data_IF_674416270482
#
_entry.id   IF_674416270482
#
_cell.length_a   1.000
_cell.length_b   1.000
_cell.length_c   1.000
_cell.angle_alpha   90.00
_cell.angle_beta   90.00
_cell.angle_gamma   90.00
#
_symmetry.space_group_name_H-M   'P 1'
#
loop_
_entity.id
_entity.type
_entity.pdbx_description
1 polymer ?
#
# COMPACT_ATOMS: atom_id res chain seq x y z
N UNK A 1 -42.30 9.43 -49.68
CA UNK A 1 -41.78 8.69 -48.31
C UNK A 1 -40.74 8.03 -48.12
N UNK A 2 -39.86 8.26 -47.15
CA UNK A 2 -38.48 8.02 -46.73
C UNK A 2 -37.99 6.71 -46.84
N UNK A 3 -36.98 6.46 -47.38
CA UNK A 3 -36.15 5.28 -47.12
C UNK A 3 -35.91 4.48 -45.89
N UNK A 4 -36.31 3.44 -45.74
CA UNK A 4 -35.71 2.87 -44.18
C UNK A 4 -34.53 1.37 -45.23
N UNK A 5 -33.22 1.31 -44.67
CA UNK A 5 -31.97 0.55 -45.31
C UNK A 5 -32.16 -0.40 -44.34
N UNK A 6 -32.66 -1.94 -44.54
CA UNK A 6 -31.78 -2.85 -43.69
C UNK A 6 -30.57 -2.62 -43.05
N UNK A 7 -30.79 -2.51 -42.03
CA UNK A 7 -28.76 -2.35 -41.75
C UNK A 7 -28.70 -3.44 -40.56
N UNK A 8 -27.66 -4.62 -41.08
CA UNK A 8 -27.31 -6.10 -40.43
C UNK A 8 -26.31 -5.39 -39.06
N UNK A 9 -27.09 -6.20 -38.35
CA UNK A 9 -26.42 -6.71 -36.95
C UNK A 9 -24.34 -6.40 -37.12
N UNK A 10 -23.59 -5.82 -37.20
CA UNK A 10 -22.05 -5.76 -37.50
C UNK A 10 -21.54 -6.65 -35.75
N UNK A 11 -21.24 -7.66 -36.06
CA UNK A 11 -20.25 -7.94 -34.51
C UNK A 11 -19.41 -7.22 -34.59
N UNK A 12 -19.30 -6.48 -33.71
CA UNK A 12 -17.54 -5.35 -32.71
C UNK A 12 -16.88 -6.48 -32.37
N UNK A 13 -16.08 -6.78 -33.48
CA UNK A 13 -14.54 -7.72 -33.20
C UNK A 13 -14.93 -6.87 -31.45
N UNK A 14 -14.62 -7.87 -30.53
CA UNK A 14 -14.42 -7.70 -29.41
C UNK A 14 -12.97 -7.23 -29.29
N UNK A 15 -12.58 -5.86 -29.22
CA UNK A 15 -11.13 -5.18 -29.19
C UNK A 15 -10.84 -5.97 -28.52
N UNK A 16 -9.06 -6.69 -28.32
CA UNK A 16 -8.49 -6.83 -27.44
C UNK A 16 -8.01 -6.29 -26.74
N UNK A 17 -8.58 -5.60 -25.28
CA UNK A 17 -8.24 -5.03 -24.53
C UNK A 17 -6.57 -5.01 -24.13
N UNK A 18 -6.37 -3.69 -24.06
CA UNK A 18 -4.68 -4.02 -23.98
C UNK A 18 -4.52 -4.53 -23.07
N UNK A 19 -3.52 -5.15 -22.71
CA UNK A 19 -3.17 -5.81 -21.32
C UNK A 19 -3.15 -5.49 -20.04
N UNK A 20 -4.25 -5.50 -19.35
CA UNK A 20 -4.14 -5.35 -18.35
C UNK A 20 -3.25 -5.91 -17.75
N UNK A 21 -2.06 -5.15 -17.43
CA UNK A 21 -0.61 -5.47 -16.50
C UNK A 21 -0.74 -5.54 -15.30
N UNK A 22 -1.70 -6.73 -14.77
CA UNK A 22 -1.76 -7.40 -13.49
C UNK A 22 -0.78 -6.15 -12.69
N UNK A 23 -1.26 -5.20 -11.31
CA UNK A 23 -0.79 -3.93 -11.19
C UNK A 23 0.53 -4.43 -10.11
N UNK A 24 0.69 -5.71 -9.82
CA UNK A 24 2.08 -6.62 -9.12
C UNK A 24 3.05 -6.48 -10.26
N UNK A 25 2.83 -6.66 -11.44
CA UNK A 25 3.67 -6.60 -12.23
C UNK A 25 4.84 -5.07 -12.37
N UNK A 26 4.02 -4.23 -12.32
CA UNK A 26 4.67 -2.87 -12.34
C UNK A 26 4.83 -2.73 -11.17
N UNK A 27 4.59 -2.92 -9.45
CA UNK A 27 5.30 -2.82 -8.55
C UNK A 27 6.68 -3.96 -8.16
N UNK A 28 6.82 -5.21 -9.17
CA UNK A 28 8.04 -5.91 -9.18
C UNK A 28 8.99 -5.01 -9.77
N UNK A 29 8.61 -4.24 -11.25
CA UNK A 29 9.68 -3.42 -12.02
C UNK A 29 10.35 -2.74 -11.27
N UNK A 30 9.96 -2.00 -10.32
CA UNK A 30 9.99 -0.24 -9.56
C UNK A 30 10.63 -1.21 -8.85
N UNK A 31 10.77 -2.18 -8.01
CA UNK A 31 11.51 -2.93 -6.76
C UNK A 31 12.68 -2.89 -7.46
N UNK A 32 12.71 -3.60 -8.55
CA UNK A 32 14.28 -4.01 -9.43
C UNK A 32 15.07 -3.11 -10.31
N UNK A 33 14.06 -2.74 -10.17
CA UNK A 33 15.33 -1.12 -11.31
C UNK A 33 16.04 -0.37 -10.19
N UNK A 34 15.42 -0.81 -8.68
CA UNK A 34 15.87 0.61 -7.83
C UNK A 34 16.72 -0.58 -6.39
N UNK A 35 16.95 -1.88 -7.46
CA UNK A 35 17.83 -2.46 -6.17
C UNK A 35 17.24 -3.00 -4.96
N UNK A 36 15.71 -3.07 -5.06
CA UNK A 36 14.99 -3.56 -3.93
C UNK A 36 14.26 -4.52 -3.96
N UNK A 37 14.45 -5.31 -4.65
CA UNK A 37 14.17 -6.38 -4.75
C UNK A 37 14.96 -8.01 -3.52
N UNK A 38 14.25 -7.98 -3.36
CA UNK A 38 14.61 -9.62 -2.19
C UNK A 38 15.13 -8.73 -0.68
N UNK A 39 14.95 -7.38 -0.36
CA UNK A 39 15.89 -6.91 0.84
C UNK A 39 14.80 -6.18 1.71
N UNK A 40 15.40 -5.84 2.67
CA UNK A 40 14.41 -5.44 4.32
C UNK A 40 13.93 -3.92 3.32
N UNK A 41 14.44 -3.75 2.74
CA UNK A 41 14.41 -2.19 2.85
C UNK A 41 13.40 -1.77 1.19
N UNK A 42 13.37 -2.84 0.42
CA UNK A 42 12.17 -2.93 -0.51
C UNK A 42 11.04 -3.54 -0.12
N UNK A 43 10.96 -4.14 1.11
CA UNK A 43 9.83 -5.07 2.00
C UNK A 43 8.79 -3.48 2.76
N UNK A 44 9.95 -3.06 3.42
CA UNK A 44 9.07 -1.98 4.03
C UNK A 44 9.05 -0.49 3.57
N UNK A 45 10.08 0.14 3.48
CA UNK A 45 9.92 1.22 2.83
C UNK A 45 8.72 1.57 1.92
N UNK A 46 8.05 0.57 1.04
CA UNK A 46 7.09 0.83 -0.14
C UNK A 46 5.72 0.66 1.38
N UNK A 47 5.79 0.24 2.21
CA UNK A 47 4.23 0.14 3.20
C UNK A 47 4.69 1.49 4.20
N UNK A 48 6.07 2.69 4.22
CA UNK A 48 5.74 3.80 5.42
C UNK A 48 4.98 4.86 4.73
N UNK A 49 4.78 4.64 3.68
CA UNK A 49 4.26 5.86 3.23
C UNK A 49 2.78 5.46 2.68
N UNK A 50 1.74 6.01 3.45
CA UNK A 50 0.06 5.68 2.88
C UNK A 50 -0.47 6.47 3.00
N UNK A 51 -1.36 7.02 2.23
CA UNK A 51 -2.37 7.93 1.39
C UNK A 51 -3.46 8.15 2.63
N UNK A 52 -4.49 7.32 2.99
CA UNK A 52 -5.17 7.43 4.24
C UNK A 52 -4.34 7.65 5.44
N UNK A 53 -3.17 7.44 5.70
CA UNK A 53 -2.31 8.39 6.51
C UNK A 53 -2.25 9.31 6.66
N UNK A 54 -1.65 10.48 5.64
CA UNK A 54 -1.23 11.53 5.19
C UNK A 54 -2.79 12.06 5.38
N UNK A 55 -3.68 11.84 4.82
CA UNK A 55 -5.08 12.24 4.92
C UNK A 55 -5.40 12.22 6.25
N UNK A 56 -5.29 11.39 7.35
CA UNK A 56 -5.93 11.39 8.16
C UNK A 56 -4.65 12.72 9.03
N UNK A 57 -3.89 12.22 9.22
CA UNK A 57 -2.84 13.48 9.89
C UNK A 57 -2.87 15.32 9.47
N UNK A 58 -3.05 15.44 7.89
CA UNK A 58 -4.07 16.53 7.25
C UNK A 58 -5.05 17.02 7.58
N UNK A 59 -6.04 16.13 8.19
CA UNK A 59 -7.21 16.19 8.94
C UNK A 59 -7.02 17.24 10.30
N UNK A 60 -6.14 16.03 10.70
CA UNK A 60 -5.66 16.84 12.38
C UNK A 60 -5.14 17.89 11.90
N UNK A 61 -4.09 18.24 11.67
CA UNK A 61 -3.39 19.23 11.49
C UNK A 61 -4.23 20.49 10.96
N UNK A 62 -5.19 21.00 10.47
CA UNK A 62 -6.48 21.84 10.30
C UNK A 62 -7.28 21.71 11.00
N UNK A 63 -7.52 21.08 11.91
CA UNK A 63 -8.36 20.87 13.31
C UNK A 63 -7.40 21.86 14.24
N UNK A 64 -6.29 22.16 14.17
CA UNK A 64 -5.52 22.76 15.20
C UNK A 64 -5.26 24.21 15.38
N UNK A 65 -6.36 24.87 16.28
CA UNK A 65 -6.66 26.34 16.07
C UNK A 65 -5.31 26.95 15.63
N UNK A 66 -5.12 28.39 15.06
CA UNK A 66 -4.22 29.24 14.34
C UNK A 66 -3.63 29.86 15.13
N UNK A 67 -4.64 30.20 16.68
CA UNK A 67 -4.03 31.07 17.74
C UNK A 67 -2.72 30.52 18.64
N UNK A 68 -3.12 29.13 18.65
CA UNK A 68 -2.31 28.41 19.08
C UNK A 68 -0.42 28.42 18.27
N UNK A 69 -0.54 28.58 17.39
CA UNK A 69 0.74 28.54 16.62
C UNK A 69 1.29 30.34 16.53
N UNK A 70 0.77 31.09 16.54
CA UNK A 70 0.38 32.71 16.83
C UNK A 70 1.03 32.61 17.87
N UNK A 71 0.19 32.34 19.07
CA UNK A 71 0.89 32.39 20.76
C UNK A 71 2.38 31.65 20.64
N UNK A 72 2.46 30.32 20.35
CA UNK A 72 3.91 30.24 20.24
C UNK A 72 5.14 31.45 19.42
N UNK A 73 4.75 31.92 18.48
CA UNK A 73 5.80 33.40 17.97
C UNK A 73 5.70 34.16 18.20
N UNK A 74 4.88 34.48 19.14
CA UNK A 74 4.77 35.87 20.30
C UNK A 74 5.70 35.50 21.29
N UNK A 75 5.59 34.40 22.09
CA UNK A 75 6.69 33.62 22.52
C UNK A 75 8.42 33.28 22.11
N UNK A 76 8.43 34.09 20.86
CA UNK A 76 9.47 34.05 20.23
C UNK A 76 10.48 32.41 19.61
N UNK A 77 9.19 31.88 19.56
CA UNK A 77 9.77 30.12 18.73
C UNK A 77 9.62 30.44 17.22
N UNK A 78 10.55 29.84 16.80
CA UNK A 78 10.67 29.96 15.21
C UNK A 78 9.97 28.36 14.81
N UNK A 79 9.80 28.22 13.39
CA UNK A 79 8.44 27.78 13.15
C UNK A 79 9.04 26.05 13.13
N UNK A 80 9.78 25.79 12.59
CA UNK A 80 10.41 24.44 13.08
C UNK A 80 10.59 24.15 14.83
N UNK A 81 10.26 25.09 15.60
CA UNK A 81 10.68 24.76 17.28
C UNK A 81 8.61 24.58 17.53
N UNK A 82 7.79 25.57 16.87
CA UNK A 82 6.72 25.51 16.91
C UNK A 82 6.07 24.53 16.17
N UNK A 83 6.37 23.58 15.24
CA UNK A 83 5.97 22.31 15.10
C UNK A 83 6.62 21.22 16.03
N UNK A 84 7.73 20.99 16.19
CA UNK A 84 8.38 19.85 17.16
C UNK A 84 7.77 20.03 18.43
N UNK A 85 7.54 21.06 19.43
CA UNK A 85 7.27 21.41 20.50
C UNK A 85 5.44 21.71 20.85
N UNK A 86 4.49 22.47 19.93
CA UNK A 86 3.09 22.64 20.18
C UNK A 86 2.34 21.81 19.28
N UNK A 87 2.51 22.45 17.90
CA UNK A 87 1.54 20.86 16.94
C UNK A 87 1.67 19.77 16.98
N UNK A 88 3.38 18.98 17.02
CA UNK A 88 2.89 17.55 17.01
C UNK A 88 2.74 17.09 18.28
N UNK A 89 2.70 17.13 19.42
CA UNK A 89 2.46 16.52 20.51
C UNK A 89 1.13 17.17 20.96
N UNK A 90 0.43 18.15 20.15
CA UNK A 90 -0.95 17.87 20.03
C UNK A 90 -1.60 16.98 19.29
N UNK A 91 -0.88 16.58 18.21
CA UNK A 91 -1.06 15.49 17.75
C UNK A 91 -1.00 14.49 17.68
N UNK A 92 -0.41 14.00 19.35
CA UNK A 92 -0.35 12.59 20.16
C UNK A 92 -1.40 11.75 19.45
N UNK A 93 -2.66 11.92 19.56
CA UNK A 93 -3.72 11.04 19.70
C UNK A 93 -4.31 10.69 18.16
N UNK A 94 -4.18 11.49 16.83
CA UNK A 94 -4.12 11.06 15.40
C UNK A 94 -2.75 9.95 15.73
N UNK A 95 -1.42 10.54 16.04
CA UNK A 95 -0.02 9.75 15.46
C UNK A 95 -0.81 8.62 15.69
N UNK A 96 -0.88 8.19 17.03
CA UNK A 96 -1.27 7.28 18.36
C UNK A 96 -2.46 5.84 17.50
N UNK A 97 -3.43 6.44 16.82
CA UNK A 97 -4.27 5.72 16.03
C UNK A 97 -3.74 5.76 14.41
N UNK A 98 -2.78 6.52 13.51
CA UNK A 98 -2.23 6.41 12.59
C UNK A 98 -1.43 5.39 12.53
N UNK A 99 -0.51 4.89 13.70
CA UNK A 99 0.62 4.56 14.34
C UNK A 99 0.16 2.52 14.03
N UNK A 100 -1.40 2.58 14.91
CA UNK A 100 -1.70 1.37 15.10
C UNK A 100 -2.66 0.65 13.25
N UNK A 101 -3.13 1.81 12.95
CA UNK A 101 -3.96 1.13 11.47
C UNK A 101 -3.06 1.19 10.21
N UNK A 102 -1.57 2.28 10.55
CA UNK A 102 -0.42 1.36 9.78
C UNK A 102 -0.07 0.20 9.87
N UNK A 103 0.07 -0.08 11.27
CA UNK A 103 1.11 -1.28 11.95
C UNK A 103 0.10 -2.66 11.42
N UNK A 104 -0.96 -2.71 11.69
CA UNK A 104 -2.00 -3.31 11.72
C UNK A 104 -2.23 -3.57 9.68
N UNK A 105 -1.62 -2.28 8.55
CA UNK A 105 -2.15 -2.88 7.33
C UNK A 105 -0.90 -3.44 7.16
N UNK A 106 0.78 -2.97 7.50
CA UNK A 106 1.36 -3.55 7.03
C UNK A 106 1.68 -5.06 7.46
N UNK A 107 1.90 -5.62 8.65
CA UNK A 107 1.28 -6.80 9.23
C UNK A 107 0.51 -7.37 8.10
N UNK A 108 -0.63 -7.51 7.63
CA UNK A 108 -1.72 -8.05 7.05
C UNK A 108 -1.29 -7.64 5.33
N UNK A 109 -0.39 -7.00 4.83
CA UNK A 109 0.14 -6.95 3.39
C UNK A 109 0.69 -8.00 3.14
N UNK A 110 -0.06 -9.02 2.61
CA UNK A 110 0.20 -10.22 1.84
C UNK A 110 0.72 -10.13 0.47
N UNK A 111 -0.01 -9.25 -0.64
CA UNK A 111 0.38 -9.26 -2.05
C UNK A 111 1.78 -8.58 -1.78
N UNK A 112 2.30 -7.40 -0.82
CA UNK A 112 3.33 -6.78 -0.90
C UNK A 112 4.35 -7.90 -1.46
N UNK A 113 4.39 -8.72 -0.09
CA UNK A 113 5.92 -9.51 0.36
C UNK A 113 5.95 -10.66 -1.14
N UNK A 114 4.86 -11.37 -1.29
CA UNK A 114 4.84 -11.79 -3.09
C UNK A 114 5.46 -11.61 -3.48
N UNK A 115 5.85 -10.07 -3.74
CA UNK A 115 5.95 -9.46 -5.00
C UNK A 115 7.60 -9.41 -4.91
N UNK A 116 7.65 -8.81 -3.46
CA UNK A 116 9.45 -8.12 -2.73
C UNK A 116 10.17 -9.09 -2.86
N UNK A 117 10.00 -10.37 -2.58
CA UNK A 117 10.89 -11.62 -2.20
C UNK A 117 10.49 -12.36 -2.35
N UNK A 118 11.67 -13.84 -2.44
CA UNK A 118 11.37 -14.83 -3.21
C UNK A 118 12.11 -15.87 -2.35
N UNK A 119 13.30 -15.44 -1.79
CA UNK A 119 14.15 -15.49 -0.94
C UNK A 119 13.61 -16.74 0.71
N UNK A 120 13.95 -17.49 1.05
CA UNK A 120 13.50 -17.88 2.86
C UNK A 120 14.35 -17.58 3.57
N UNK A 121 15.26 -16.16 3.49
CA UNK A 121 15.84 -15.68 4.38
C UNK A 121 14.67 -14.56 4.89
N UNK A 122 13.98 -13.63 4.16
CA UNK A 122 13.25 -12.67 3.85
C UNK A 122 11.68 -13.13 3.60
N UNK A 123 11.59 -14.19 4.40
CA UNK A 123 9.90 -14.73 4.66
C UNK A 123 8.99 -14.05 5.64
N UNK A 124 7.98 -13.47 5.48
CA UNK A 124 6.88 -13.20 6.32
C UNK A 124 6.40 -13.97 6.81
N UNK A 125 6.03 -13.83 8.30
CA UNK A 125 4.84 -14.58 9.09
C UNK A 125 3.64 -14.84 7.76
N UNK A 126 3.49 -13.85 6.99
CA UNK A 126 1.70 -14.25 6.18
C UNK A 126 2.20 -14.86 4.83
N UNK A 127 3.65 -14.64 4.10
CA UNK A 127 4.24 -15.77 3.06
C UNK A 127 4.51 -17.14 3.79
N UNK A 128 4.98 -17.37 4.75
CA UNK A 128 5.76 -18.56 5.40
C UNK A 128 4.31 -19.38 5.74
N UNK A 129 3.14 -18.77 6.30
CA UNK A 129 1.74 -19.59 7.10
C UNK A 129 0.97 -19.72 5.20
N UNK A 130 1.22 -18.90 4.54
CA UNK A 130 1.10 -19.37 3.12
C UNK A 130 1.03 -21.07 2.55
N UNK A 131 2.83 -20.32 2.81
CA UNK A 131 3.64 -21.73 1.73
C UNK A 131 2.98 -23.01 3.33
N UNK A 132 3.08 -22.80 4.13
CA UNK A 132 2.81 -23.77 4.76
C UNK A 132 1.39 -24.25 4.74
N UNK A 133 0.11 -23.50 4.39
CA UNK A 133 -1.32 -23.87 4.22
C UNK A 133 -1.03 -25.07 2.90
N UNK A 134 -0.46 -24.20 1.86
CA UNK A 134 -0.49 -24.62 0.77
C UNK A 134 0.73 -25.67 0.17
N UNK A 135 1.50 -26.26 1.19
CA UNK A 135 1.93 -27.28 1.36
C UNK A 135 1.61 -28.48 1.71
N UNK A 136 0.49 -28.38 2.53
CA UNK A 136 -0.29 -28.97 3.50
C UNK A 136 -1.76 -29.97 2.90
N UNK A 137 -2.10 -29.00 1.58
CA UNK A 137 -2.86 -29.51 1.09
C UNK A 137 -2.17 -30.12 -0.27
N UNK A 138 -1.05 -30.33 -0.83
CA UNK A 138 -0.61 -30.90 -1.72
C UNK A 138 0.20 -31.73 -1.82
N UNK A 139 0.03 -32.52 -0.26
CA UNK A 139 0.71 -33.62 0.14
C UNK A 139 -0.10 -35.03 0.13
N UNK A 140 -1.10 -34.54 -0.32
CA UNK A 140 -2.32 -35.71 -0.35
C UNK A 140 -2.43 -36.22 -1.70
N UNK A 141 -2.12 -35.65 -2.89
CA UNK A 141 -2.42 -36.13 -4.41
C UNK A 141 -1.00 -36.41 -5.37
N UNK A 142 -0.27 -37.24 -4.61
CA UNK A 142 0.95 -37.75 -5.45
C UNK A 142 1.06 -39.07 -4.68
N UNK A 143 0.65 -39.81 -4.24
CA UNK A 143 1.03 -41.13 -3.04
C UNK A 143 0.46 -42.49 -3.86
N UNK A 144 0.13 -42.69 -4.83
CA UNK A 144 -0.41 -44.12 -5.75
C UNK A 144 0.12 -44.15 -7.03
N UNK A 145 1.33 -44.47 -7.59
CA UNK A 145 1.56 -45.40 -8.32
C UNK A 145 2.16 -46.29 -8.09
N UNK A 146 2.04 -47.52 -8.23
CA UNK A 146 2.73 -48.75 -8.07
C UNK A 146 3.44 -49.03 -6.97
#
# INVERSE_FOLDING_TARGET
MNAMATAAPRAKARASAPARGRPVLGRFLVLNTFGLFDTYTGMVLPLMVDAAGIFIMKQFFESIPREVEEAARVDGAGVIRTFWSVVLPMARPALITLTILSFQGSWNEFTHFLVATQSGRYETLTTGLARFVSGGLGGGSGAVKE
#
